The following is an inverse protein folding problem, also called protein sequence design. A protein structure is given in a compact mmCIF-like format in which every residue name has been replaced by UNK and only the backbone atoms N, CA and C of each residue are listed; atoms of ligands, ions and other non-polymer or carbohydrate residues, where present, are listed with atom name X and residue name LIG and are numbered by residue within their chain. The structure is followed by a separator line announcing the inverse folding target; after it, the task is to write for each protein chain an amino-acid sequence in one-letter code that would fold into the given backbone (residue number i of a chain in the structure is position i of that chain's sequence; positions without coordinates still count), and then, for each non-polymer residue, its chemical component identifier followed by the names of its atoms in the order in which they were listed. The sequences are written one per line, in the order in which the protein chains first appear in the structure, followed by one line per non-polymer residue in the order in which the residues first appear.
data_IF_448784386499
#
_entry.id   IF_448784386499
#
_cell.length_a   1.000
_cell.length_b   1.000
_cell.length_c   1.000
_cell.angle_alpha   90.00
_cell.angle_beta   90.00
_cell.angle_gamma   90.00
#
_symmetry.space_group_name_H-M   'P 1'
#
loop_
_entity.id
_entity.type
_entity.pdbx_description
1 polymer ?
#
# COMPACT_ATOMS: atom_id res chain seq x y z
N UNK A 1 14.50 3.62 10.54
CA UNK A 1 14.35 3.73 9.00
C UNK A 1 14.73 2.50 8.68
N UNK A 2 13.17 1.76 8.46
CA UNK A 2 13.53 0.29 7.72
C UNK A 2 13.11 0.87 6.26
N UNK A 3 14.39 -0.21 5.67
CA UNK A 3 14.21 -0.16 4.33
C UNK A 3 13.31 -0.90 3.58
N UNK A 4 12.08 -0.14 3.10
CA UNK A 4 11.03 -0.23 2.43
C UNK A 4 11.17 -0.89 0.69
N UNK A 5 12.49 -0.86 0.44
CA UNK A 5 12.16 -1.87 -0.76
C UNK A 5 12.35 -3.59 -0.42
N UNK A 6 12.99 -3.43 1.11
CA UNK A 6 13.37 -5.33 1.47
C UNK A 6 11.67 -5.79 1.73
N UNK A 7 10.54 -4.89 2.23
CA UNK A 7 9.19 -5.32 2.82
C UNK A 7 8.25 -5.46 1.52
N UNK A 8 8.66 -4.41 0.82
CA UNK A 8 7.51 -4.22 -0.76
C UNK A 8 8.62 -4.45 -2.19
N UNK A 9 7.76 -5.14 -2.65
CA UNK A 9 8.24 -5.70 -3.98
C UNK A 9 7.19 -5.20 -5.42
N UNK A 10 7.78 -4.31 -6.38
CA UNK A 10 7.17 -3.57 -7.49
C UNK A 10 6.44 -5.35 -7.89
N UNK A 11 4.97 -4.76 -8.41
CA UNK A 11 3.53 -5.91 -8.65
C UNK A 11 3.03 -6.74 -7.34
N UNK A 12 3.89 -6.63 -6.08
CA UNK A 12 3.11 -6.89 -5.19
C UNK A 12 1.93 -6.54 -5.14
N UNK A 13 0.69 -7.42 -4.30
CA UNK A 13 -0.65 -7.34 -4.00
C UNK A 13 -0.76 -6.49 -2.51
N UNK A 14 -1.58 -5.81 -2.45
CA UNK A 14 -1.68 -5.17 -0.71
C UNK A 14 -3.21 -5.25 -0.92
N UNK A 15 -3.51 -4.70 0.41
CA UNK A 15 -4.68 -4.22 0.88
C UNK A 15 -4.51 -2.62 1.59
N UNK A 16 -4.93 -2.05 1.14
CA UNK A 16 -5.20 -0.67 1.57
C UNK A 16 -6.06 -0.15 2.36
N UNK A 17 -6.07 -0.28 4.11
CA UNK A 17 -7.07 -0.13 4.96
C UNK A 17 -7.48 1.36 4.34
N UNK A 18 -8.31 1.78 4.54
CA UNK A 18 -9.26 3.10 4.24
C UNK A 18 -10.19 3.25 5.80
N UNK A 19 -9.62 4.31 6.88
CA UNK A 19 -10.12 4.48 7.64
C UNK A 19 -11.23 5.78 7.96
N UNK A 20 -11.61 6.18 6.84
CA UNK A 20 -13.10 7.02 6.40
C UNK A 20 -14.19 6.15 7.32
N UNK A 21 -14.95 6.62 8.01
CA UNK A 21 -15.64 6.11 9.21
C UNK A 21 -17.07 5.68 7.99
N UNK A 22 -17.48 5.69 6.99
CA UNK A 22 -18.60 5.95 5.92
C UNK A 22 -18.20 4.41 4.85
N UNK A 23 -17.23 4.17 4.66
CA UNK A 23 -16.54 2.79 4.38
C UNK A 23 -17.25 1.82 4.60
N UNK A 24 -18.09 1.27 3.46
CA UNK A 24 -18.95 -0.62 3.72
C UNK A 24 -17.54 -1.20 3.98
N UNK A 25 -16.33 -1.14 2.74
CA UNK A 25 -15.49 -1.49 2.63
C UNK A 25 -14.28 -1.24 3.34
N UNK A 26 -13.45 -1.89 4.60
CA UNK A 26 -12.38 -1.79 5.48
C UNK A 26 -11.03 -1.10 4.63
N UNK A 27 -11.11 -2.28 3.56
CA UNK A 27 -10.16 -2.49 2.76
C UNK A 27 -10.56 -2.45 1.56
N UNK A 28 -9.26 -1.81 0.71
CA UNK A 28 -9.40 -1.35 -1.08
C UNK A 28 -8.10 -2.50 -1.46
N UNK A 29 -8.13 -2.77 -2.85
CA UNK A 29 -7.36 -3.59 -3.21
C UNK A 29 -6.45 -2.78 -3.85
N UNK A 30 -4.60 -3.01 -3.57
CA UNK A 30 -3.58 -2.28 -4.06
C UNK A 30 -2.50 -3.01 -4.82
N UNK A 31 -1.78 -2.39 -5.78
CA UNK A 31 -0.98 -3.15 -6.18
C UNK A 31 0.63 -1.89 -6.42
N UNK A 32 1.54 -2.64 -5.44
CA UNK A 32 2.64 -1.83 -5.22
C UNK A 32 3.38 -1.47 -6.82
N UNK A 33 3.44 -0.10 -7.44
CA UNK A 33 4.27 0.12 -8.62
C UNK A 33 5.27 0.48 -8.72
N UNK A 34 5.86 1.33 -7.55
CA UNK A 34 7.20 1.31 -7.20
C UNK A 34 7.83 1.15 -5.85
N UNK A 35 8.96 0.75 -5.63
CA UNK A 35 9.65 0.63 -4.10
C UNK A 35 10.52 1.48 -3.81
N UNK A 36 10.79 2.19 -3.05
CA UNK A 36 12.43 3.24 -3.15
C UNK A 36 12.64 3.02 -1.72
N UNK A 37 13.48 3.34 -1.67
CA UNK A 37 14.80 2.89 0.16
C UNK A 37 13.51 3.39 0.85
N UNK A 38 12.54 4.67 1.13
CA UNK A 38 12.22 5.48 1.88
C UNK A 38 10.66 5.84 2.29
N UNK A 39 10.45 5.18 0.60
CA UNK A 39 9.06 5.37 -0.02
C UNK A 39 8.28 4.11 -1.15
N UNK A 40 7.13 4.49 -1.26
CA UNK A 40 6.35 3.00 -2.19
C UNK A 40 4.92 3.59 -2.77
N UNK A 41 4.92 3.61 -4.29
CA UNK A 41 3.96 4.12 -4.62
C UNK A 41 2.99 3.13 -4.45
N UNK A 42 1.83 2.89 -4.52
CA UNK A 42 0.52 2.28 -4.75
C UNK A 42 -0.67 2.18 -5.83
N UNK A 43 -0.65 1.40 -6.68
CA UNK A 43 -2.01 1.73 -7.65
C UNK A 43 -3.10 1.21 -6.56
N UNK A 44 -4.17 2.32 -6.39
CA UNK A 44 -4.82 1.36 -6.12
C UNK A 44 -6.23 0.74 -7.62
N UNK A 45 -6.33 -0.37 -7.24
CA UNK A 45 -7.24 -1.14 -8.21
C UNK A 45 -8.18 -0.64 -8.92
N UNK A 46 -9.15 -0.10 -8.02
CA UNK A 46 -10.52 -0.44 -7.95
C UNK A 46 -11.11 1.76 -8.78
N UNK A 47 -9.64 2.64 -8.74
CA UNK A 47 -9.88 3.46 -9.03
C UNK A 47 -8.64 4.13 -10.18
N UNK A 48 -7.66 3.13 -10.28
CA UNK A 48 -6.19 3.49 -10.94
C UNK A 48 -5.50 4.63 -10.45
N UNK A 49 -6.04 4.86 -9.19
CA UNK A 49 -5.03 6.33 -8.69
C UNK A 49 -4.06 5.82 -7.81
N UNK A 50 -3.16 6.24 -8.14
CA UNK A 50 -1.86 6.22 -7.41
C UNK A 50 -1.48 6.69 -6.17
N UNK A 51 -0.99 6.46 -4.80
CA UNK A 51 -0.81 6.79 -3.42
C UNK A 51 0.94 6.90 -3.37
N UNK A 52 1.52 7.64 -2.39
CA UNK A 52 1.92 7.49 -1.98
C UNK A 52 2.39 7.41 -0.58
N UNK A 53 2.95 6.30 -0.25
CA UNK A 53 3.23 5.88 1.24
C UNK A 53 4.79 5.82 1.80
N UNK A 54 4.77 6.30 3.29
CA UNK A 54 6.68 6.44 3.44
C UNK A 54 6.46 6.17 5.12
N UNK A 55 7.40 5.53 5.57
CA UNK A 55 7.57 5.29 7.05
C UNK A 55 7.18 7.16 7.77
N UNK A 56 5.45 6.52 8.93
CA UNK A 56 4.79 7.30 9.33
C UNK A 56 4.34 8.58 8.64
N UNK A 57 3.97 8.22 7.28
CA UNK A 57 2.72 9.04 6.24
C UNK A 57 2.15 7.55 5.66
N UNK A 58 1.52 7.00 6.57
CA UNK A 58 0.14 5.95 5.96
C UNK A 58 0.84 4.76 5.66
N UNK A 59 1.60 4.31 6.08
CA UNK A 59 2.70 3.48 5.57
C UNK A 59 1.38 2.10 6.37
N UNK A 60 1.55 2.22 7.99
CA UNK A 60 0.53 1.78 8.74
C UNK A 60 -1.04 0.83 8.53
N UNK A 61 -1.20 2.39 6.94
CA UNK A 61 -2.35 1.23 6.45
C UNK A 61 -2.37 0.57 5.56
N UNK A 62 -1.01 0.10 4.93
CA UNK A 62 -0.73 -0.93 3.78
C UNK A 62 -0.49 -2.29 4.77
N UNK A 63 -1.41 -3.40 4.24
CA UNK A 63 -1.51 -4.83 4.40
C UNK A 63 -1.13 -5.87 3.04
N UNK A 64 0.56 -6.41 2.94
CA UNK A 64 0.46 -7.48 2.05
C UNK A 64 -0.27 -8.20 2.19
N UNK A 65 -0.39 -8.96 1.15
CA UNK A 65 -1.38 -9.83 0.96
C UNK A 65 -0.36 -10.82 0.64
N UNK A 66 -0.07 -11.40 1.60
CA UNK A 66 1.00 -12.97 1.86
C UNK A 66 0.26 -14.16 0.93
N UNK A 67 0.42 -14.26 -0.18
CA UNK A 67 0.11 -15.63 -0.60
C UNK A 67 1.22 -16.71 -0.08
N UNK A 68 1.71 -17.54 1.23
CA UNK A 68 2.01 -18.55 1.39
C UNK A 68 2.30 -20.06 0.76
#
# INVERSE_FOLDING_TARGET
MANLAHLFHVGQKLKIRNDDFDSLHKFNDGIVKEAHEHHIIVTETKTNTDGWYEEGLNIDMLYPEYNF
#
